data_IF_513598029811
#
_entry.id   IF_513598029811
#
_cell.length_a   1.000
_cell.length_b   1.000
_cell.length_c   1.000
_cell.angle_alpha   90.00
_cell.angle_beta   90.00
_cell.angle_gamma   90.00
#
_symmetry.space_group_name_H-M   'P 1'
#
loop_
_entity.id
_entity.type
_entity.pdbx_description
1 polymer ?
#
# COMPACT_ATOMS: atom_id res chain seq x y z
N UNK A 1 -2.46 -8.87 -9.69
CA UNK A 1 -1.80 -7.70 -9.63
C UNK A 1 -1.17 -7.14 -10.80
N UNK A 2 0.21 -8.30 -11.64
CA UNK A 2 1.05 -7.76 -12.74
C UNK A 2 0.38 -7.54 -13.89
N UNK A 3 -0.76 -8.16 -13.99
CA UNK A 3 -1.93 -7.71 -15.34
C UNK A 3 -2.56 -6.76 -15.34
N UNK A 4 -2.34 -5.85 -14.27
CA UNK A 4 -3.24 -4.78 -14.09
C UNK A 4 -2.48 -3.49 -14.06
N UNK A 5 -0.97 -3.66 -13.85
CA UNK A 5 0.11 -2.84 -13.83
C UNK A 5 0.03 -1.48 -14.51
N UNK A 6 -0.56 -1.33 -16.20
CA UNK A 6 -0.64 -0.43 -17.54
C UNK A 6 -2.29 0.39 -16.53
N UNK A 7 -2.70 -0.04 -15.67
CA UNK A 7 -4.27 0.72 -15.89
C UNK A 7 -4.50 1.37 -14.32
N UNK A 8 -2.64 0.71 -13.50
CA UNK A 8 -2.80 1.91 -12.23
C UNK A 8 -1.51 2.81 -12.44
N UNK A 9 -2.08 3.70 -13.23
CA UNK A 9 -1.16 5.07 -12.81
C UNK A 9 -0.60 5.71 -11.48
N UNK A 10 -0.71 5.57 -10.65
CA UNK A 10 -0.33 5.62 -9.27
C UNK A 10 -0.27 4.93 -8.20
N UNK A 11 -0.03 4.65 -7.18
CA UNK A 11 0.09 4.28 -5.85
C UNK A 11 0.63 4.17 -4.99
N UNK A 12 0.19 4.62 -3.88
CA UNK A 12 0.73 5.33 -2.40
C UNK A 12 0.21 4.35 -1.50
N UNK A 13 1.04 4.43 -0.61
CA UNK A 13 0.30 3.94 1.19
C UNK A 13 1.31 3.55 2.17
N UNK A 14 0.99 3.55 3.09
CA UNK A 14 1.38 3.44 4.84
C UNK A 14 1.09 2.24 5.14
N UNK A 15 2.17 1.72 5.55
CA UNK A 15 1.75 0.10 5.65
C UNK A 15 2.36 -0.02 7.47
N UNK A 16 1.32 -1.09 8.13
CA UNK A 16 1.98 -1.62 9.18
C UNK A 16 2.32 -2.75 8.82
N UNK A 17 3.52 -3.36 9.13
CA UNK A 17 4.50 -4.47 9.11
C UNK A 17 4.70 -5.03 9.94
N UNK A 18 4.35 -6.44 10.37
CA UNK A 18 4.62 -7.29 11.44
C UNK A 18 5.41 -7.48 11.77
N UNK A 19 6.20 -6.99 12.88
CA UNK A 19 7.61 -7.08 13.61
C UNK A 19 8.42 -6.03 13.40
N UNK A 20 8.04 -4.50 12.79
CA UNK A 20 8.56 -3.33 12.38
C UNK A 20 7.74 -2.08 13.22
N UNK A 21 8.63 -1.39 14.30
CA UNK A 21 8.02 -0.05 14.50
C UNK A 21 7.56 1.18 13.87
N UNK A 22 8.23 1.21 13.12
CA UNK A 22 8.42 2.16 12.05
C UNK A 22 7.43 2.13 10.77
N UNK A 23 6.80 2.79 10.23
CA UNK A 23 5.74 2.80 9.27
C UNK A 23 7.04 2.67 7.84
N UNK A 24 6.38 1.94 7.19
CA UNK A 24 6.58 1.51 5.55
C UNK A 24 5.97 2.41 4.48
N UNK A 25 6.72 3.16 4.18
CA UNK A 25 5.78 3.96 2.96
C UNK A 25 6.65 3.82 1.63
N UNK A 26 5.30 3.48 1.26
CA UNK A 26 5.29 3.50 -0.84
C UNK A 26 5.00 4.19 -1.85
N UNK A 27 5.68 3.74 -3.23
CA UNK A 27 4.98 4.64 -4.06
C UNK A 27 5.29 4.12 -4.82
N UNK A 28 4.34 4.27 -6.20
CA UNK A 28 4.41 3.45 -7.25
C UNK A 28 4.25 4.41 -8.51
N UNK A 29 4.34 4.69 -9.82
CA UNK A 29 4.04 5.10 -11.08
C UNK A 29 4.14 4.21 -11.90
N UNK A 30 3.08 3.77 -12.54
CA UNK A 30 2.96 2.82 -13.54
C UNK A 30 3.81 1.52 -13.27
N UNK A 31 5.00 0.99 -13.47
CA UNK A 31 5.31 -0.62 -13.43
C UNK A 31 6.37 0.44 -12.42
N UNK A 32 6.90 1.18 -11.63
CA UNK A 32 7.72 1.63 -11.17
C UNK A 32 7.11 1.34 -9.27
N UNK A 33 7.75 0.83 -8.76
CA UNK A 33 7.96 0.37 -7.38
C UNK A 33 9.18 0.99 -6.18
N UNK A 34 8.53 1.98 -5.70
CA UNK A 34 9.60 2.16 -4.56
C UNK A 34 8.89 2.14 -2.88
N UNK A 35 9.72 1.51 -2.02
CA UNK A 35 9.34 1.48 -0.53
C UNK A 35 10.38 1.99 0.55
N UNK A 36 10.04 2.34 1.74
CA UNK A 36 11.21 2.54 2.16
C UNK A 36 10.39 2.47 4.04
N UNK A 37 11.24 2.54 4.51
CA UNK A 37 10.66 2.74 6.03
C UNK A 37 11.06 4.57 6.37
N UNK A 38 10.31 4.83 7.06
CA UNK A 38 9.85 6.14 7.44
C UNK A 38 10.38 6.13 8.49
N UNK A 39 9.42 7.17 9.47
CA UNK A 39 9.55 7.24 10.75
C UNK A 39 8.97 6.01 11.44
N UNK A 40 9.46 6.08 12.76
CA UNK A 40 8.59 5.09 14.18
C UNK A 40 7.17 5.64 14.04
N UNK A 41 6.35 4.91 14.35
CA UNK A 41 4.76 4.91 14.88
C UNK A 41 5.23 5.48 16.44
N UNK A 42 3.90 6.54 16.31
CA UNK A 42 4.29 7.44 17.67
C UNK A 42 3.46 6.57 18.55
N UNK A 43 4.09 6.69 19.80
CA UNK A 43 3.29 5.75 20.61
C UNK A 43 1.65 5.38 21.02
N UNK A 44 0.81 6.93 20.98
CA UNK A 44 -0.46 7.07 20.68
C UNK A 44 -1.12 6.70 19.56
N UNK A 45 -0.45 7.04 18.34
CA UNK A 45 -1.14 6.95 17.47
C UNK A 45 -1.48 5.09 17.11
N UNK A 46 -3.26 5.34 16.52
CA UNK A 46 -3.05 3.96 15.96
C UNK A 46 -2.29 3.26 14.39
N UNK A 47 -1.75 2.23 14.70
CA UNK A 47 -1.17 1.68 13.40
C UNK A 47 -2.33 1.04 12.22
N UNK A 48 -2.34 1.68 11.84
CA UNK A 48 -3.16 1.39 10.50
C UNK A 48 -2.66 1.39 8.88
N UNK A 49 -3.32 0.33 8.04
CA UNK A 49 -2.60 0.71 6.76
C UNK A 49 -3.59 1.53 6.16
N UNK A 50 -3.40 2.04 5.30
CA UNK A 50 -3.46 3.19 4.29
C UNK A 50 -2.93 2.90 3.01
N UNK A 51 -4.07 3.08 1.61
CA UNK A 51 -3.44 2.70 0.55
C UNK A 51 -4.22 3.39 -0.14
N UNK A 52 -3.81 4.52 -1.73
CA UNK A 52 -4.35 4.85 -2.76
C UNK A 52 -4.11 4.60 -3.61
N UNK A 53 -4.82 4.17 -4.73
CA UNK A 53 -4.49 3.53 -6.01
C UNK A 53 -5.65 4.37 -7.09
N UNK A 54 -4.51 4.78 -8.13
CA UNK A 54 -4.99 6.23 -9.27
C UNK A 54 -5.25 5.50 -10.65
N UNK A 55 -6.32 4.70 -11.29
CA UNK A 55 -6.07 4.24 -12.15
C UNK A 55 -7.12 4.19 -13.27
N UNK A 56 -7.67 2.95 -14.24
CA UNK A 56 -8.61 3.45 -14.33
C UNK A 56 -8.88 1.31 -14.84
N UNK A 57 -10.12 1.31 -14.45
CA UNK A 57 -10.81 -0.13 -14.67
C UNK A 57 -10.56 -0.77 -13.45
N UNK A 58 -9.94 0.13 -12.48
CA UNK A 58 -9.85 -0.70 -11.28
C UNK A 58 -10.97 -1.87 -10.67
N UNK A 59 -11.19 -2.71 -10.16
CA UNK A 59 -11.64 -3.48 -9.23
C UNK A 59 -11.38 -3.25 -8.21
N UNK A 60 -12.14 -2.42 -7.15
CA UNK A 60 -11.89 -2.09 -5.90
C UNK A 60 -12.63 -3.54 -4.93
N UNK A 61 -13.21 -4.13 -5.23
CA UNK A 61 -13.51 -5.43 -4.84
C UNK A 61 -11.84 -6.28 -4.63
N UNK A 62 -11.47 -6.42 -5.29
CA UNK A 62 -10.83 -7.45 -5.93
C UNK A 62 -9.56 -6.75 -5.01
N UNK A 63 -9.24 -5.46 -5.18
CA UNK A 63 -8.43 -4.92 -4.70
C UNK A 63 -7.91 -5.05 -3.12
N UNK A 64 -9.33 -4.65 -2.52
CA UNK A 64 -9.80 -4.91 -1.17
C UNK A 64 -9.38 -6.27 -0.49
N UNK A 65 -9.83 -7.28 -1.12
CA UNK A 65 -9.90 -8.58 -0.82
C UNK A 65 -8.91 -9.16 -1.05
N UNK A 66 -7.73 -8.93 -2.52
CA UNK A 66 -6.18 -8.93 -2.33
C UNK A 66 -5.24 -8.56 -1.03
N UNK A 67 -5.60 -7.04 -1.00
CA UNK A 67 -4.92 -6.42 0.45
C UNK A 67 -5.43 -6.77 1.77
N UNK A 68 -6.71 -7.50 1.93
CA UNK A 68 -6.96 -8.26 2.98
C UNK A 68 -6.56 -9.54 3.52
N UNK A 69 -6.00 -10.27 2.23
CA UNK A 69 -5.76 -11.34 2.49
C UNK A 69 -4.30 -11.80 3.15
N UNK A 70 -3.42 -10.77 2.95
CA UNK A 70 -2.23 -9.83 3.62
C UNK A 70 -2.39 -9.90 4.87
N UNK A 71 -3.46 -9.58 5.69
CA UNK A 71 -3.30 -9.17 7.31
C UNK A 71 -2.96 -10.76 8.11
N UNK A 72 -1.93 -10.31 9.07
CA UNK A 72 -1.52 -11.70 10.18
C UNK A 72 -2.21 -11.45 11.23
#
# INVERSE_FOLDING_TARGET
LRTQGPDIFRMKGILNLAGEDCRFVFQGVHMLFDGKRDRPWKSDAERKNELVFIGRNLDEAKLREDFRACLV
#
